data_IF_964334903913
#
_entry.id   IF_964334903913
#
_cell.length_a   1.000
_cell.length_b   1.000
_cell.length_c   1.000
_cell.angle_alpha   90.00
_cell.angle_beta   90.00
_cell.angle_gamma   90.00
#
_symmetry.space_group_name_H-M   'P 1'
#
loop_
_entity.id
_entity.type
_entity.pdbx_description
1 polymer ?
#
# COMPACT_ATOMS: atom_id res chain seq x y z
N UNK A 1 6.72 6.56 21.25
CA UNK A 1 6.71 7.83 21.66
C UNK A 1 5.90 8.74 21.12
N UNK A 2 4.41 9.55 21.27
CA UNK A 2 3.57 10.27 20.75
C UNK A 2 4.03 11.09 20.00
N UNK A 3 3.34 11.48 19.45
CA UNK A 3 3.41 12.66 17.92
C UNK A 3 3.36 13.52 18.63
N UNK A 4 2.22 13.83 19.62
CA UNK A 4 1.60 14.98 20.19
C UNK A 4 2.55 14.95 21.77
N UNK A 5 3.30 13.99 22.02
CA UNK A 5 4.41 14.72 23.50
C UNK A 5 5.36 15.56 22.44
N UNK A 6 5.83 15.30 21.52
CA UNK A 6 6.86 15.77 20.74
C UNK A 6 6.33 17.28 20.32
N UNK A 7 5.20 17.32 20.40
CA UNK A 7 4.53 18.75 19.70
C UNK A 7 4.56 19.70 21.12
N UNK A 8 4.38 19.62 22.12
CA UNK A 8 4.26 19.67 23.82
C UNK A 8 5.46 20.17 23.81
N UNK A 9 6.16 18.96 24.24
CA UNK A 9 8.05 19.27 24.27
C UNK A 9 8.83 20.55 23.48
N UNK A 10 8.42 20.80 22.50
CA UNK A 10 8.63 21.81 21.34
C UNK A 10 8.04 23.13 21.75
N UNK A 11 6.57 22.93 21.75
CA UNK A 11 5.79 24.36 22.57
C UNK A 11 6.35 24.79 23.70
N UNK A 12 6.80 23.95 24.54
CA UNK A 12 7.42 24.26 25.87
C UNK A 12 8.79 24.76 25.71
N UNK A 13 9.76 24.27 24.78
CA UNK A 13 10.69 24.85 24.97
C UNK A 13 10.67 26.41 24.25
N UNK A 14 9.86 26.54 23.08
CA UNK A 14 9.56 27.79 22.35
C UNK A 14 9.30 28.83 23.46
N UNK A 15 8.24 28.43 24.41
CA UNK A 15 8.00 29.00 25.83
C UNK A 15 8.87 29.45 26.40
N UNK A 16 9.90 28.11 27.05
CA UNK A 16 10.80 29.11 27.69
C UNK A 16 11.59 29.37 27.22
N UNK A 17 11.83 29.86 26.18
CA UNK A 17 13.13 30.18 25.71
C UNK A 17 12.48 31.97 24.95
N UNK A 18 11.36 32.13 25.20
CA UNK A 18 10.48 33.40 24.72
C UNK A 18 10.57 34.19 26.23
N UNK A 19 10.51 33.44 27.82
CA UNK A 19 10.26 34.06 29.01
C UNK A 19 11.86 33.82 29.31
N UNK A 20 13.17 33.49 28.46
CA UNK A 20 14.35 33.79 28.74
C UNK A 20 14.89 35.53 28.09
N UNK A 21 14.20 35.15 26.64
CA UNK A 21 14.55 36.82 25.91
C UNK A 21 13.75 37.45 26.93
N UNK A 22 12.78 37.68 27.32
CA UNK A 22 12.25 38.83 27.77
C UNK A 22 12.61 39.05 29.42
N UNK A 23 13.31 38.01 30.34
CA UNK A 23 14.47 38.31 31.31
C UNK A 23 15.21 38.93 30.87
N UNK A 24 16.12 38.46 29.51
CA UNK A 24 17.19 39.08 29.01
C UNK A 24 16.97 41.20 28.69
N UNK A 25 15.72 41.08 27.93
CA UNK A 25 15.04 42.37 27.48
C UNK A 25 15.45 43.00 28.77
N UNK A 26 14.23 42.60 29.94
CA UNK A 26 14.28 43.19 31.30
C UNK A 26 15.58 43.84 32.08
N UNK A 27 15.89 42.69 32.10
CA UNK A 27 17.65 43.18 32.89
C UNK A 27 18.39 43.92 31.96
N UNK A 28 18.22 44.48 30.58
CA UNK A 28 18.91 45.49 29.26
C UNK A 28 18.39 46.53 30.44
N UNK A 29 17.33 46.64 30.67
CA UNK A 29 16.67 47.78 30.95
C UNK A 29 17.33 48.77 32.64
N UNK A 30 18.32 48.09 33.45
CA UNK A 30 18.83 48.43 34.41
C UNK A 30 20.57 47.51 34.20
N UNK A 31 20.92 49.08 35.02
CA UNK A 31 22.75 48.91 34.47
C UNK A 31 23.60 48.18 33.24
N UNK A 32 24.35 49.56 33.08
CA UNK A 32 25.51 49.55 32.79
C UNK A 32 25.65 48.64 31.58
N UNK A 33 26.09 49.00 30.44
CA UNK A 33 26.25 48.68 28.54
C UNK A 33 27.52 48.07 28.66
N UNK A 34 28.45 47.58 29.72
CA UNK A 34 29.78 46.63 29.44
C UNK A 34 29.46 45.03 28.82
N UNK A 35 27.80 44.29 28.99
CA UNK A 35 27.73 43.12 28.27
C UNK A 35 26.68 43.05 27.11
N UNK A 36 26.25 44.41 26.62
CA UNK A 36 25.82 44.67 25.60
C UNK A 36 25.35 43.80 24.43
N UNK A 37 26.81 43.75 23.90
CA UNK A 37 26.83 43.11 22.77
C UNK A 37 27.09 41.48 23.22
N UNK A 38 27.54 41.30 24.48
CA UNK A 38 27.13 39.88 24.80
C UNK A 38 25.77 39.07 24.62
N UNK A 39 24.69 39.91 25.04
CA UNK A 39 23.09 40.00 25.70
C UNK A 39 22.51 40.04 23.76
N UNK A 40 22.94 40.63 23.03
CA UNK A 40 22.28 41.04 21.40
C UNK A 40 22.48 40.22 21.26
N UNK A 41 24.22 39.09 21.47
CA UNK A 41 24.43 38.17 20.25
C UNK A 41 23.71 36.61 20.89
N UNK A 42 23.00 36.71 21.94
CA UNK A 42 21.69 35.63 22.76
C UNK A 42 20.85 35.90 22.56
N UNK A 43 20.13 37.21 22.16
CA UNK A 43 18.83 37.36 21.55
C UNK A 43 18.71 36.72 20.57
N UNK A 44 19.38 37.27 19.35
CA UNK A 44 20.01 36.72 18.37
C UNK A 44 20.14 35.37 17.69
N UNK A 45 20.99 34.65 18.43
CA UNK A 45 20.53 33.37 18.76
C UNK A 45 19.72 32.33 19.23
N UNK A 46 18.90 33.17 19.98
CA UNK A 46 18.02 32.84 20.60
C UNK A 46 16.27 32.75 19.29
N UNK A 47 16.17 34.00 18.53
CA UNK A 47 15.52 34.29 17.73
C UNK A 47 15.52 33.23 16.45
N UNK A 48 16.74 33.24 16.37
CA UNK A 48 17.17 31.88 15.24
C UNK A 48 17.00 30.56 16.09
N UNK A 49 17.00 30.16 16.70
CA UNK A 49 16.83 28.88 17.80
C UNK A 49 15.23 29.08 17.56
N UNK A 50 14.63 30.03 17.81
CA UNK A 50 12.90 30.26 17.80
C UNK A 50 12.66 29.59 16.13
N UNK A 51 12.93 30.48 15.17
CA UNK A 51 12.65 30.65 14.10
C UNK A 51 12.28 29.02 13.11
N UNK A 52 14.01 28.08 13.50
CA UNK A 52 14.04 26.74 13.68
C UNK A 52 13.36 26.00 13.88
N UNK A 53 12.86 26.49 15.18
CA UNK A 53 11.62 25.31 15.96
C UNK A 53 10.23 25.51 15.59
N UNK A 54 10.06 26.76 15.62
CA UNK A 54 8.48 26.81 14.56
C UNK A 54 8.71 26.24 13.21
N UNK A 55 9.95 26.37 12.22
CA UNK A 55 10.02 25.99 11.11
C UNK A 55 9.33 24.19 11.10
N UNK A 56 10.09 23.62 11.97
CA UNK A 56 10.05 21.99 12.48
C UNK A 56 8.66 21.61 13.04
N UNK A 57 7.89 22.48 13.98
CA UNK A 57 6.93 22.31 14.26
C UNK A 57 5.45 22.51 13.05
N UNK A 58 6.01 23.46 11.90
CA UNK A 58 5.21 23.03 11.01
C UNK A 58 4.70 22.08 9.86
N UNK A 59 6.28 21.48 9.55
CA UNK A 59 6.93 20.61 8.91
C UNK A 59 6.20 19.43 9.90
N UNK A 60 6.45 18.92 10.98
CA UNK A 60 5.69 17.99 11.73
C UNK A 60 4.23 18.47 11.86
N UNK A 61 3.30 19.23 12.15
CA UNK A 61 1.78 19.88 11.91
C UNK A 61 1.59 18.94 10.49
N UNK A 62 2.18 19.50 8.93
CA UNK A 62 2.07 18.71 7.59
C UNK A 62 2.32 17.27 7.93
N UNK A 63 3.09 17.22 8.10
CA UNK A 63 3.30 15.39 8.28
C UNK A 63 2.18 14.34 9.19
N UNK A 64 1.63 15.02 10.13
CA UNK A 64 0.64 14.82 10.97
C UNK A 64 -0.82 14.66 9.89
N UNK A 65 -0.77 15.63 9.63
CA UNK A 65 -2.13 15.98 8.90
C UNK A 65 -2.08 14.87 7.36
N UNK A 66 -0.76 14.98 6.80
CA UNK A 66 -0.76 13.83 5.63
C UNK A 66 -0.63 12.23 6.08
N UNK A 67 -0.37 11.73 7.43
CA UNK A 67 -0.48 10.54 8.23
C UNK A 67 -2.12 10.60 8.63
N UNK A 68 -2.90 11.31 8.73
CA UNK A 68 -4.22 11.25 8.96
C UNK A 68 -5.15 10.71 8.02
N UNK A 69 -4.93 11.70 6.63
CA UNK A 69 -5.42 11.36 5.25
C UNK A 69 -5.06 9.84 5.01
N UNK A 70 -3.93 9.49 4.87
CA UNK A 70 -3.19 8.00 4.62
C UNK A 70 -4.17 6.82 5.68
N UNK A 71 -4.42 7.09 6.86
CA UNK A 71 -4.76 6.08 7.51
C UNK A 71 -6.72 6.49 7.22
N UNK A 72 -6.66 7.79 6.98
CA UNK A 72 -8.23 7.88 6.21
C UNK A 72 -8.69 6.62 4.61
N UNK A 73 -7.80 6.98 4.28
CA UNK A 73 -7.41 6.31 2.87
C UNK A 73 -7.28 4.61 2.77
N UNK A 74 -6.88 4.23 4.37
CA UNK A 74 -6.14 2.84 4.63
C UNK A 74 -7.52 2.29 4.93
N UNK A 75 -8.35 3.16 6.11
CA UNK A 75 -9.75 2.48 6.73
C UNK A 75 -10.46 2.15 5.65
N UNK A 76 -11.07 3.33 4.70
CA UNK A 76 -11.74 3.06 3.07
C UNK A 76 -11.11 1.69 2.34
N UNK A 77 -10.17 1.99 2.36
CA UNK A 77 -9.66 0.36 1.05
C UNK A 77 -9.85 -0.84 2.24
N UNK A 78 -9.49 -1.00 3.38
CA UNK A 78 -10.34 -1.74 4.20
C UNK A 78 -11.40 -2.23 4.36
N UNK A 79 -12.22 -1.13 4.23
CA UNK A 79 -14.20 -1.52 4.41
C UNK A 79 -14.37 -2.22 3.13
N UNK A 80 -13.40 -1.47 1.83
CA UNK A 80 -14.08 -2.06 0.25
C UNK A 80 -13.57 -3.20 0.16
N UNK A 81 -12.29 -3.82 0.81
CA UNK A 81 -11.62 -5.51 0.29
C UNK A 81 -12.43 -5.91 1.57
N UNK A 82 -13.08 -5.83 2.60
CA UNK A 82 -14.24 -6.92 3.61
C UNK A 82 -15.44 -6.81 2.81
N UNK A 83 -15.91 -5.84 1.83
CA UNK A 83 -17.52 -5.76 1.60
C UNK A 83 -16.93 -6.75 0.23
N UNK A 84 -15.91 -6.42 -0.62
CA UNK A 84 -15.60 -7.47 -1.84
C UNK A 84 -15.81 -8.96 -1.04
N UNK A 85 -15.09 -9.36 0.14
CA UNK A 85 -14.93 -10.44 0.43
C UNK A 85 -16.08 -11.07 1.08
N UNK A 86 -16.77 -10.17 1.59
CA UNK A 86 -18.30 -10.93 1.98
C UNK A 86 -19.08 -11.42 0.69
N UNK A 87 -18.89 -10.22 -0.59
CA UNK A 87 -19.91 -10.36 -1.72
C UNK A 87 -19.37 -12.04 -2.49
N UNK A 88 -17.83 -11.61 -2.62
CA UNK A 88 -17.19 -13.00 -2.96
C UNK A 88 -17.84 -14.48 -2.33
N UNK A 89 -17.76 -14.61 -1.11
CA UNK A 89 -18.17 -15.61 -0.01
C UNK A 89 -19.65 -16.14 0.04
N UNK A 90 -20.59 -14.74 -0.40
CA UNK A 90 -21.82 -15.27 -0.90
C UNK A 90 -22.20 -15.55 -2.28
N UNK A 91 -21.37 -15.31 -3.36
CA UNK A 91 -21.41 -16.05 -4.59
C UNK A 91 -20.86 -17.17 -4.66
N UNK A 92 -19.92 -17.94 -3.76
CA UNK A 92 -19.42 -19.12 -3.46
C UNK A 92 -20.23 -19.89 -3.01
N UNK A 93 -20.87 -19.66 -2.14
CA UNK A 93 -22.17 -20.62 -1.68
C UNK A 93 -23.26 -20.27 -1.83
N UNK A 94 -23.88 -19.27 -3.25
CA UNK A 94 -24.78 -19.31 -4.06
C UNK A 94 -24.66 -20.56 -5.35
N UNK A 95 -23.04 -20.17 -5.60
CA UNK A 95 -22.59 -21.73 -6.65
C UNK A 95 -22.82 -23.20 -6.18
N UNK A 96 -22.31 -23.18 -5.02
CA UNK A 96 -22.20 -24.55 -4.21
C UNK A 96 -23.54 -24.99 -4.19
N UNK A 97 -24.61 -24.15 -3.53
CA UNK A 97 -26.54 -24.16 -3.85
C UNK A 97 -26.51 -24.92 -5.25
N UNK A 98 -26.30 -24.19 -6.32
CA UNK A 98 -26.59 -24.55 -7.62
C UNK A 98 -25.97 -25.99 -8.42
N UNK A 99 -24.85 -26.56 -8.03
CA UNK A 99 -23.98 -27.11 -8.03
C UNK A 99 -24.78 -28.33 -7.53
N UNK A 100 -25.26 -28.38 -5.98
CA UNK A 100 -26.05 -29.52 -5.53
C UNK A 100 -27.52 -29.66 -6.00
N UNK A 101 -28.03 -28.48 -6.28
CA UNK A 101 -29.48 -28.73 -7.68
C UNK A 101 -29.39 -29.46 -8.39
N UNK A 102 -28.38 -28.65 -9.44
CA UNK A 102 -27.77 -29.29 -10.97
C UNK A 102 -27.67 -31.11 -10.29
N UNK A 103 -26.87 -31.43 -9.62
CA UNK A 103 -26.42 -32.75 -9.44
C UNK A 103 -27.64 -33.43 -9.01
N UNK A 104 -28.40 -32.83 -7.81
CA UNK A 104 -30.20 -33.61 -7.93
C UNK A 104 -30.57 -33.82 -9.31
N UNK A 105 -31.07 -32.63 -9.82
CA UNK A 105 -31.16 -33.15 -11.45
C UNK A 105 -30.92 -34.09 -12.21
N UNK A 106 -29.32 -33.95 -11.88
CA UNK A 106 -28.71 -34.94 -13.52
C UNK A 106 -29.26 -36.21 -12.36
N UNK A 107 -29.03 -36.68 -11.14
CA UNK A 107 -29.51 -38.01 -10.65
C UNK A 107 -30.71 -38.63 -10.90
N UNK A 108 -32.08 -37.40 -11.25
CA UNK A 108 -33.01 -37.75 -11.24
C UNK A 108 -33.68 -37.74 -13.07
N UNK A 109 -32.80 -36.99 -13.91
CA UNK A 109 -32.80 -37.82 -15.32
C UNK A 109 -32.90 -39.45 -15.73
N UNK A 110 -33.54 -39.60 -16.38
CA UNK A 110 -33.88 -40.95 -16.32
C UNK A 110 -33.06 -40.67 -18.26
N UNK A 111 -31.86 -41.54 -18.12
CA UNK A 111 -31.37 -41.34 -18.90
C UNK A 111 -31.58 -42.65 -20.19
N UNK A 112 -32.05 -43.43 -19.49
CA UNK A 112 -32.72 -44.50 -20.36
C UNK A 112 -32.87 -45.03 -22.15
N UNK A 113 -32.38 -43.98 -22.77
CA UNK A 113 -32.34 -44.45 -24.27
C UNK A 113 -32.11 -45.54 -24.86
N UNK A 114 -31.84 -46.32 -24.17
CA UNK A 114 -31.57 -47.39 -24.71
C UNK A 114 -32.30 -48.18 -25.83
N UNK A 115 -34.09 -47.61 -25.62
CA UNK A 115 -35.23 -47.89 -26.52
C UNK A 115 -35.72 -46.59 -27.90
N UNK A 116 -34.59 -45.72 -27.56
CA UNK A 116 -34.97 -44.74 -28.24
C UNK A 116 -33.23 -44.34 -29.60
N UNK A 117 -33.64 -45.45 -30.66
CA UNK A 117 -32.53 -45.76 -31.66
C UNK A 117 -31.95 -44.68 -32.51
N UNK A 118 -33.10 -43.16 -32.60
CA UNK A 118 -32.60 -42.30 -32.97
C UNK A 118 -31.90 -40.87 -32.01
N UNK A 119 -32.15 -41.22 -30.93
CA UNK A 119 -31.32 -40.47 -30.11
C UNK A 119 -30.04 -40.46 -29.98
N UNK A 120 -29.56 -41.97 -30.03
CA UNK A 120 -28.83 -42.81 -29.88
C UNK A 120 -27.72 -42.16 -31.26
N UNK A 121 -28.30 -42.20 -32.19
CA UNK A 121 -27.24 -41.92 -33.50
C UNK A 121 -26.91 -40.27 -33.51
N UNK A 122 -27.89 -39.34 -33.19
CA UNK A 122 -27.44 -37.81 -32.72
C UNK A 122 -26.73 -37.90 -31.75
N UNK A 123 -26.68 -38.21 -30.97
CA UNK A 123 -25.71 -38.30 -29.86
C UNK A 123 -24.15 -39.22 -30.47
N UNK A 124 -24.45 -39.54 -30.63
CA UNK A 124 -22.40 -40.15 -31.08
C UNK A 124 -22.45 -39.62 -32.31
N UNK A 125 -23.12 -38.90 -32.66
CA UNK A 125 -22.58 -37.65 -33.81
C UNK A 125 -22.45 -36.82 -33.29
N UNK A 126 -22.86 -36.41 -32.39
CA UNK A 126 -22.27 -35.11 -31.68
C UNK A 126 -20.95 -35.09 -30.69
N UNK A 127 -21.16 -36.35 -30.07
CA UNK A 127 -20.12 -36.53 -29.52
C UNK A 127 -18.66 -36.74 -29.78
N UNK A 128 -18.82 -37.44 -31.73
CA UNK A 128 -17.41 -36.98 -32.77
C UNK A 128 -17.19 -35.89 -32.88
N UNK A 129 -17.97 -34.98 -33.72
CA UNK A 129 -18.06 -33.44 -33.54
C UNK A 129 -17.38 -32.60 -32.38
N UNK A 130 -17.48 -33.20 -31.27
CA UNK A 130 -16.91 -32.65 -30.00
C UNK A 130 -15.52 -33.27 -29.78
N UNK A 131 -15.24 -34.19 -29.79
CA UNK A 131 -13.82 -34.79 -29.63
C UNK A 131 -13.17 -34.19 -30.93
N UNK A 132 -13.54 -34.20 -32.08
CA UNK A 132 -12.49 -33.13 -33.34
C UNK A 132 -12.54 -32.02 -33.16
N UNK A 133 -13.34 -30.90 -32.25
CA UNK A 133 -13.06 -29.68 -31.77
C UNK A 133 -11.92 -29.84 -30.87
N UNK A 134 -12.05 -30.50 -29.59
CA UNK A 134 -11.17 -31.07 -28.45
C UNK A 134 -9.89 -31.28 -28.92
N UNK A 135 -9.94 -31.87 -30.12
CA UNK A 135 -8.61 -32.31 -30.66
C UNK A 135 -8.20 -30.71 -31.34
N UNK A 136 -8.34 -30.48 -31.85
CA UNK A 136 -8.09 -28.74 -32.62
C UNK A 136 -7.79 -27.87 -31.74
N UNK A 137 -8.27 -27.95 -30.05
CA UNK A 137 -8.17 -26.98 -29.13
C UNK A 137 -6.66 -26.92 -29.02
N UNK A 138 -6.58 -28.98 -28.47
CA UNK A 138 -5.30 -28.72 -27.53
C UNK A 138 -4.25 -29.02 -28.44
N UNK A 139 -4.41 -29.28 -30.19
CA UNK A 139 -3.38 -29.06 -31.17
C UNK A 139 -3.05 -27.34 -31.20
N UNK A 140 -4.04 -26.75 -31.39
CA UNK A 140 -3.72 -25.03 -31.12
C UNK A 140 -3.09 -24.50 -30.06
N UNK A 141 -3.67 -25.11 -29.26
CA UNK A 141 -2.80 -24.18 -27.81
C UNK A 141 -1.43 -24.98 -27.38
N UNK A 142 -0.91 -26.10 -28.17
CA UNK A 142 0.35 -26.81 -28.39
C UNK A 142 0.97 -26.12 -29.28
N UNK A 143 0.40 -25.52 -30.83
CA UNK A 143 1.20 -24.95 -31.81
C UNK A 143 1.56 -23.31 -30.77
N UNK A 144 0.27 -22.65 -30.46
CA UNK A 144 0.47 -21.36 -29.98
C UNK A 144 1.68 -21.33 -29.12
N UNK A 145 2.37 -21.98 -28.09
CA UNK A 145 3.10 -21.88 -27.37
C UNK A 145 4.57 -22.13 -27.71
N UNK A 146 4.22 -22.63 -29.19
CA UNK A 146 5.34 -22.97 -29.87
C UNK A 146 6.18 -21.78 -30.55
N UNK A 147 5.28 -20.21 -30.77
CA UNK A 147 5.38 -19.47 -31.75
C UNK A 147 5.83 -18.22 -31.27
N UNK A 148 5.56 -18.24 -29.55
CA UNK A 148 6.37 -17.21 -28.63
C UNK A 148 7.19 -17.22 -28.55
N UNK A 149 8.39 -18.14 -28.57
CA UNK A 149 9.71 -17.81 -28.78
C UNK A 149 10.67 -16.50 -29.92
N UNK A 150 11.11 -15.55 -28.82
CA UNK A 150 12.09 -14.73 -29.34
C UNK A 150 12.13 -13.81 -30.26
N UNK A 151 12.16 -12.38 -29.82
CA UNK A 151 12.72 -11.07 -30.57
C UNK A 151 13.54 -10.60 -29.41
N UNK A 152 15.02 -10.87 -28.97
CA UNK A 152 15.81 -9.69 -28.12
C UNK A 152 16.15 -8.38 -28.57
N UNK A 153 16.22 -7.38 -27.84
CA UNK A 153 17.26 -7.06 -27.97
C UNK A 153 17.89 -6.68 -26.75
N UNK A 154 19.01 -7.08 -26.50
CA UNK A 154 20.17 -6.46 -25.88
C UNK A 154 20.63 -5.19 -25.37
N UNK A 155 20.12 -4.62 -24.58
CA UNK A 155 21.31 -2.79 -24.52
C UNK A 155 22.44 -3.06 -23.88
N UNK A 156 23.67 -3.38 -23.93
CA UNK A 156 24.83 -3.17 -23.23
C UNK A 156 25.04 -2.27 -22.55
N UNK A 157 25.63 -1.59 -21.30
CA UNK A 157 27.24 -2.40 -21.20
C UNK A 157 26.73 -1.33 -19.30
N UNK A 158 27.93 -2.22 -18.44
CA UNK A 158 28.68 -1.90 -17.45
C UNK A 158 28.94 -0.78 -16.13
N UNK A 159 28.90 -0.67 -15.01
CA UNK A 159 30.28 -1.38 -14.28
C UNK A 159 30.20 -1.05 -12.94
N UNK A 160 30.49 -2.19 -12.34
CA UNK A 160 30.42 -2.60 -10.88
C UNK A 160 30.72 -1.44 -9.94
N UNK A 161 30.29 -1.32 -8.66
CA UNK A 161 30.89 -1.75 -7.32
C UNK A 161 30.24 -1.78 -6.00
N UNK A 162 31.06 -2.98 -5.40
CA UNK A 162 30.41 -3.41 -4.42
C UNK A 162 30.80 -2.23 -2.87
N UNK A 163 29.73 -2.54 -1.87
CA UNK A 163 30.02 -2.32 -0.58
C UNK A 163 29.29 -2.94 0.51
N UNK A 164 29.99 -3.79 1.18
CA UNK A 164 29.91 -4.65 1.89
C UNK A 164 28.78 -3.84 3.18
N UNK A 165 28.37 -4.94 3.87
CA UNK A 165 27.76 -4.76 5.41
C UNK A 165 28.74 -5.10 6.65
N UNK A 166 29.02 -3.97 7.53
CA UNK A 166 29.39 -4.25 8.11
C UNK A 166 29.22 -3.14 9.13
N UNK A 167 28.48 -2.64 10.04
CA UNK A 167 28.95 -2.87 11.17
C UNK A 167 29.55 -1.83 12.55
N UNK A 168 28.92 -1.88 13.54
CA UNK A 168 29.05 -1.44 14.85
C UNK A 168 30.17 0.12 14.83
N UNK A 169 29.13 0.94 15.93
CA UNK A 169 29.85 1.49 17.02
C UNK A 169 30.51 2.98 16.72
N UNK A 170 29.98 3.68 17.97
CA UNK A 170 30.75 4.90 18.74
C UNK A 170 31.54 5.54 18.52
N UNK A 171 31.32 6.98 18.47
CA UNK A 171 31.90 7.88 19.76
C UNK A 171 31.02 8.47 20.81
#
# INVERSE_FOLDING_TARGET
MDVENKINDLQNKIENIKEEMRDIKINYLKKDDTNYQKYINKVDSMEDAVSSLKANLENISKQTEQNTQIMQSLNLTNTKLTTLLEEYSKTQNEIKTDIKELKGTVNTLNLDTSKNTDMRSFAWDIIKKILIVIGCVIVGMAIEQSSNKSKTSLNKINYYTEIQYEGDRYV
#
